data_IF_213435336566
#
_entry.id   IF_213435336566
#
_cell.length_a   1.000
_cell.length_b   1.000
_cell.length_c   1.000
_cell.angle_alpha   90.00
_cell.angle_beta   90.00
_cell.angle_gamma   90.00
#
_symmetry.space_group_name_H-M   'P 1'
#
loop_
_entity.id
_entity.type
_entity.pdbx_description
1 polymer ?
#
# COMPACT_ATOMS: atom_id res chain seq x y z
N UNK A 1 13.02 -24.87 -20.87
CA UNK A 1 13.45 -25.15 -19.19
C UNK A 1 14.10 -23.46 -18.91
N UNK A 2 15.29 -22.72 -19.66
CA UNK A 2 15.30 -21.37 -19.78
C UNK A 2 14.27 -20.41 -19.82
N UNK A 3 12.91 -20.70 -21.02
CA UNK A 3 11.80 -19.81 -21.22
C UNK A 3 11.32 -19.83 -19.52
N UNK A 4 11.09 -20.62 -19.00
CA UNK A 4 10.14 -20.80 -17.81
C UNK A 4 10.88 -19.73 -16.42
N UNK A 5 12.16 -20.38 -16.95
CA UNK A 5 13.14 -19.94 -15.41
C UNK A 5 13.07 -18.22 -15.85
N UNK A 6 12.97 -17.35 -17.12
CA UNK A 6 13.08 -16.43 -17.81
C UNK A 6 11.34 -15.35 -17.35
N UNK A 7 10.82 -16.22 -17.46
CA UNK A 7 9.17 -15.30 -16.80
C UNK A 7 9.15 -15.90 -15.74
N UNK A 8 9.36 -16.83 -14.84
CA UNK A 8 9.67 -16.57 -13.42
C UNK A 8 10.67 -15.51 -12.89
N UNK A 9 11.18 -15.64 -13.11
CA UNK A 9 12.23 -14.25 -12.62
C UNK A 9 11.97 -12.85 -12.73
N UNK A 10 11.13 -12.42 -13.96
CA UNK A 10 10.09 -11.48 -14.46
C UNK A 10 8.65 -11.18 -13.56
N UNK A 11 8.40 -12.47 -13.59
CA UNK A 11 7.15 -12.36 -12.18
C UNK A 11 7.68 -11.79 -10.90
N UNK A 12 8.62 -12.45 -10.37
CA UNK A 12 9.58 -12.06 -9.21
C UNK A 12 9.09 -10.31 -9.47
N UNK A 13 10.05 -10.13 -10.40
CA UNK A 13 10.30 -8.49 -10.26
C UNK A 13 9.13 -7.89 -10.33
N UNK A 14 8.30 -8.40 -10.81
CA UNK A 14 7.04 -7.54 -11.10
C UNK A 14 6.16 -7.71 -9.37
N UNK A 15 6.30 -8.68 -9.15
CA UNK A 15 5.74 -8.25 -7.67
C UNK A 15 6.61 -7.73 -6.58
N UNK A 16 7.56 -7.77 -6.62
CA UNK A 16 8.59 -6.78 -5.79
C UNK A 16 8.40 -5.17 -5.91
N UNK A 17 8.56 -4.99 -6.81
CA UNK A 17 7.90 -3.76 -7.70
C UNK A 17 6.66 -3.50 -7.24
N UNK A 18 5.79 -3.80 -7.19
CA UNK A 18 4.55 -4.08 -7.18
C UNK A 18 3.96 -3.79 -5.23
N UNK A 19 5.05 -4.13 -4.50
CA UNK A 19 4.74 -4.23 -3.02
C UNK A 19 5.67 -2.93 -2.90
N UNK A 20 6.83 -2.83 -3.65
CA UNK A 20 7.39 -1.25 -3.03
C UNK A 20 6.26 0.18 -3.85
N UNK A 21 5.74 -0.26 -4.72
CA UNK A 21 4.49 0.79 -4.98
C UNK A 21 3.48 0.86 -4.13
N UNK A 22 3.17 0.02 -3.69
CA UNK A 22 1.87 -0.06 -2.49
C UNK A 22 2.31 -0.06 -1.08
N UNK A 23 3.53 0.21 -1.08
CA UNK A 23 3.97 0.62 0.33
C UNK A 23 4.31 1.86 0.55
N UNK A 24 4.82 2.24 -0.98
CA UNK A 24 4.60 3.90 -1.21
C UNK A 24 3.77 4.57 -0.91
N UNK A 25 2.40 3.96 -1.09
CA UNK A 25 0.89 4.54 -1.25
C UNK A 25 0.63 4.62 -0.03
N UNK A 26 0.77 3.72 1.14
CA UNK A 26 0.74 3.14 2.43
C UNK A 26 1.38 4.39 3.04
N UNK A 27 3.05 5.28 2.81
CA UNK A 27 3.38 6.26 3.49
C UNK A 27 2.57 7.35 3.02
N UNK A 28 1.96 7.61 1.57
CA UNK A 28 1.12 8.74 1.13
C UNK A 28 0.32 8.76 2.44
N UNK A 29 -0.23 8.17 2.76
CA UNK A 29 -2.03 8.03 3.39
C UNK A 29 -1.63 8.21 4.49
N UNK A 30 -0.27 7.37 5.15
CA UNK A 30 -0.37 8.09 6.62
C UNK A 30 0.66 9.87 7.02
N UNK A 31 0.99 9.89 5.50
CA UNK A 31 1.53 11.42 5.82
C UNK A 31 0.15 12.27 5.80
N UNK A 32 -1.04 11.61 4.61
CA UNK A 32 -2.34 12.88 5.15
C UNK A 32 -3.14 12.31 5.81
N UNK A 33 -3.57 11.38 6.56
CA UNK A 33 -3.45 11.63 7.77
C UNK A 33 -2.97 12.09 9.28
N UNK A 34 -1.71 12.19 9.37
CA UNK A 34 -0.93 12.86 10.23
C UNK A 34 -0.87 14.38 10.02
N UNK A 35 -1.05 15.20 8.39
CA UNK A 35 -1.54 16.49 8.19
C UNK A 35 -2.89 17.00 8.80
N UNK A 36 -4.05 15.65 8.68
CA UNK A 36 -5.29 16.19 8.88
C UNK A 36 -5.30 16.44 10.73
N UNK A 37 -4.68 15.56 11.42
CA UNK A 37 -4.79 15.74 12.79
C UNK A 37 -3.74 16.89 13.56
N UNK A 38 -3.30 17.58 12.35
CA UNK A 38 -2.51 18.77 12.74
C UNK A 38 -3.04 19.56 12.50
N UNK A 39 -4.49 19.86 12.31
CA UNK A 39 -5.28 20.99 11.70
C UNK A 39 -6.12 21.85 13.00
N UNK A 40 -5.30 22.45 14.00
CA UNK A 40 -6.12 23.18 15.01
C UNK A 40 -7.00 23.55 14.77
N UNK A 41 -8.28 23.69 15.03
CA UNK A 41 -9.36 25.04 15.17
C UNK A 41 -9.89 24.63 13.95
N UNK A 42 -10.09 24.08 12.87
CA UNK A 42 -10.68 24.00 11.56
C UNK A 42 -11.81 22.68 11.22
N UNK A 43 -11.02 21.54 11.56
CA UNK A 43 -12.31 20.30 10.46
C UNK A 43 -12.70 19.70 12.25
N UNK A 44 -13.61 19.01 12.30
CA UNK A 44 -13.79 17.77 12.68
C UNK A 44 -12.86 16.66 12.46
N UNK A 45 -11.70 16.44 13.01
CA UNK A 45 -11.30 14.94 12.85
C UNK A 45 -11.93 13.69 13.28
N UNK A 46 -12.81 13.58 11.67
CA UNK A 46 -13.50 12.38 11.67
C UNK A 46 -14.54 12.68 10.66
N UNK A 47 -14.47 12.84 9.57
CA UNK A 47 -14.85 13.40 8.31
C UNK A 47 -14.83 12.07 7.15
N UNK A 48 -15.75 11.79 6.36
CA UNK A 48 -15.64 10.93 5.54
C UNK A 48 -14.08 10.61 4.91
N UNK A 49 -13.65 11.83 4.53
CA UNK A 49 -12.17 11.64 3.83
C UNK A 49 -11.30 10.87 4.69
N UNK A 50 -11.31 11.48 6.03
CA UNK A 50 -10.40 10.86 7.71
C UNK A 50 -11.00 9.18 7.33
N UNK A 51 -12.02 8.81 7.06
CA UNK A 51 -12.74 7.36 7.64
C UNK A 51 -12.44 6.10 5.75
N UNK A 52 -12.25 7.03 4.60
CA UNK A 52 -11.57 6.82 3.86
C UNK A 52 -10.10 6.35 3.90
N UNK A 53 -9.23 7.48 3.92
CA UNK A 53 -7.79 7.02 4.46
C UNK A 53 -7.88 6.08 5.01
N UNK A 54 -7.93 5.76 6.08
CA UNK A 54 -8.20 4.76 7.21
C UNK A 54 -8.48 3.66 6.66
N UNK A 55 -9.68 3.10 5.73
CA UNK A 55 -9.86 1.95 5.05
C UNK A 55 -8.54 2.04 3.76
N UNK A 56 -8.24 2.80 2.69
CA UNK A 56 -7.40 2.85 1.99
C UNK A 56 -6.36 2.14 3.14
N UNK A 57 -5.67 2.86 3.97
CA UNK A 57 -4.49 2.07 4.32
C UNK A 57 -4.59 0.32 4.90
N UNK A 58 -5.78 0.14 5.07
CA UNK A 58 -5.89 -0.98 5.62
C UNK A 58 -5.55 -2.03 4.35
N UNK A 59 -6.60 -1.53 3.33
CA UNK A 59 -6.88 -2.54 1.77
C UNK A 59 -5.27 -2.38 1.58
N UNK A 60 -4.68 -1.66 1.11
CA UNK A 60 -2.88 -1.46 0.98
C UNK A 60 -2.40 -2.56 1.80
N UNK A 61 -2.84 -2.38 2.55
CA UNK A 61 -1.67 -3.19 3.82
C UNK A 61 -2.34 -4.65 3.39
N UNK A 62 -3.67 -5.66 3.42
CA UNK A 62 -3.81 -6.37 3.34
C UNK A 62 -3.62 -7.03 1.50
N UNK A 63 -3.48 -5.96 0.21
CA UNK A 63 -2.78 -5.92 -0.44
C UNK A 63 -1.35 -6.28 -0.59
N UNK A 64 -0.82 -5.90 0.23
CA UNK A 64 1.11 -6.03 0.41
C UNK A 64 1.24 -7.48 1.19
N UNK A 65 -0.04 -7.69 2.10
CA UNK A 65 0.22 -8.82 2.49
C UNK A 65 -0.23 -10.10 1.92
N UNK A 66 -0.67 -10.04 0.68
CA UNK A 66 -1.58 -10.96 -0.16
C UNK A 66 0.05 -11.23 -1.33
N UNK A 67 0.53 -10.31 -1.76
CA UNK A 67 1.30 -9.91 -2.79
C UNK A 67 2.88 -10.83 -1.90
N UNK A 68 3.02 -10.41 -0.51
CA UNK A 68 4.27 -11.01 0.03
C UNK A 68 4.27 -12.32 -0.13
N UNK A 69 3.50 -13.00 0.53
CA UNK A 69 2.65 -14.33 0.61
C UNK A 69 3.56 -15.33 -1.13
N UNK A 70 2.10 -14.49 -2.07
CA UNK A 70 2.76 -14.78 -3.40
C UNK A 70 4.12 -14.79 -3.75
N UNK A 71 4.89 -14.21 -3.34
CA UNK A 71 6.65 -14.28 -3.54
C UNK A 71 7.41 -14.98 -2.66
N UNK A 72 6.99 -15.64 -1.56
CA UNK A 72 7.56 -16.26 -0.79
C UNK A 72 7.07 -17.66 -0.52
N UNK A 73 5.78 -18.12 -1.47
CA UNK A 73 5.25 -19.43 -1.52
C UNK A 73 6.02 -20.54 -2.92
#
# INVERSE_FOLDING_TARGET
IIKKANDMIHNIARLEKTIADKSSFIGLAHTRLGNRCQRPQLEMTSDAVEKQLVNEVSDLRDSVTKLQRTLFE
#
